data_IF_441633528835
#
_entry.id   IF_441633528835
#
_cell.length_a   1.000
_cell.length_b   1.000
_cell.length_c   1.000
_cell.angle_alpha   90.00
_cell.angle_beta   90.00
_cell.angle_gamma   90.00
#
_symmetry.space_group_name_H-M   'P 1'
#
loop_
_entity.id
_entity.type
_entity.pdbx_description
1 polymer ?
#
# COMPACT_ATOMS: atom_id res chain seq x y z
N UNK A 1 7.96 -26.64 -4.66
CA UNK A 1 6.94 -26.31 -3.57
C UNK A 1 7.16 -24.66 -3.33
N UNK A 2 6.59 -24.28 -4.01
CA UNK A 2 5.99 -22.80 -4.10
C UNK A 2 5.04 -22.30 -4.02
N UNK A 3 3.89 -21.92 -2.61
CA UNK A 3 2.89 -21.72 -1.93
C UNK A 3 2.48 -22.18 -1.10
N UNK A 4 3.22 -22.75 -0.07
CA UNK A 4 2.96 -23.45 1.03
C UNK A 4 3.58 -22.48 2.07
N UNK A 5 2.39 -21.83 2.94
CA UNK A 5 2.48 -20.61 4.30
C UNK A 5 3.35 -21.99 5.22
N UNK A 6 4.27 -21.43 6.08
CA UNK A 6 4.28 -22.27 7.19
C UNK A 6 3.54 -22.56 8.79
N UNK A 7 2.68 -21.62 8.69
CA UNK A 7 1.10 -21.57 9.63
C UNK A 7 0.20 -22.91 8.76
N UNK A 8 0.03 -23.42 7.43
CA UNK A 8 -0.54 -24.31 6.56
C UNK A 8 -0.24 -25.23 7.30
N UNK A 9 1.30 -25.77 7.10
CA UNK A 9 1.71 -26.80 7.35
C UNK A 9 0.94 -28.01 7.99
N UNK A 10 0.31 -28.03 8.70
CA UNK A 10 -0.50 -28.68 9.69
C UNK A 10 -1.98 -29.21 8.58
N UNK A 11 -2.04 -28.70 7.70
CA UNK A 11 -3.36 -28.40 6.71
C UNK A 11 -2.95 -29.29 5.61
N UNK A 12 -1.53 -28.99 4.74
CA UNK A 12 -0.72 -29.55 4.14
C UNK A 12 -0.94 -31.03 4.52
N UNK A 13 0.31 -31.32 5.31
CA UNK A 13 0.18 -32.85 6.02
C UNK A 13 -1.10 -33.62 6.17
N UNK A 14 -2.00 -32.69 6.57
CA UNK A 14 -3.49 -33.48 6.86
C UNK A 14 -4.32 -33.74 5.70
N UNK A 15 -3.83 -33.08 4.18
CA UNK A 15 -4.60 -33.35 3.00
C UNK A 15 -4.13 -34.56 2.48
N UNK A 16 -2.69 -34.42 2.44
CA UNK A 16 -1.54 -35.41 2.03
C UNK A 16 -2.13 -36.68 2.45
N UNK A 17 -2.06 -36.94 4.11
CA UNK A 17 -2.74 -37.99 4.50
C UNK A 17 -4.10 -38.62 4.03
N UNK A 18 -4.97 -37.62 4.26
CA UNK A 18 -6.77 -38.18 3.30
C UNK A 18 -5.93 -38.67 1.61
N UNK A 19 -5.22 -37.84 0.76
CA UNK A 19 -5.02 -38.50 -0.40
C UNK A 19 -4.35 -39.44 -0.30
N UNK A 20 -3.22 -39.99 0.07
CA UNK A 20 -2.44 -41.18 0.37
C UNK A 20 -3.79 -42.11 0.83
N UNK A 21 -4.49 -42.18 1.79
CA UNK A 21 -5.43 -43.11 2.44
C UNK A 21 -6.62 -43.32 0.85
N UNK A 22 -6.84 -42.28 0.13
CA UNK A 22 -7.59 -42.47 -0.97
C UNK A 22 -7.40 -43.12 -1.87
N UNK A 23 -5.71 -43.30 -2.55
CA UNK A 23 -4.95 -43.52 -3.43
C UNK A 23 -5.12 -45.55 -2.72
N UNK A 24 -4.56 -45.48 -1.65
CA UNK A 24 -4.31 -47.06 -0.80
C UNK A 24 -5.37 -48.03 -1.25
N UNK A 25 -6.45 -46.71 -0.60
CA UNK A 25 -7.92 -47.66 -0.71
C UNK A 25 -8.25 -48.08 -1.97
N UNK A 26 -8.23 -47.18 -2.94
CA UNK A 26 -8.03 -47.53 -3.99
C UNK A 26 -7.46 -49.11 -4.88
N UNK A 27 -6.08 -48.84 -4.08
CA UNK A 27 -4.90 -50.08 -4.86
C UNK A 27 -5.31 -51.42 -4.36
N UNK A 28 -5.96 -51.10 -3.22
CA UNK A 28 -5.80 -52.69 -2.12
C UNK A 28 -7.04 -53.03 -1.69
N UNK A 29 -8.07 -52.20 -2.68
CA UNK A 29 -9.59 -52.55 -2.66
C UNK A 29 -10.18 -52.74 -0.74
N UNK A 30 -9.55 -51.84 -0.19
CA UNK A 30 -10.29 -51.51 1.54
C UNK A 30 -10.29 -50.35 1.46
N UNK A 31 -12.06 -50.27 2.10
CA UNK A 31 -13.11 -49.32 2.53
C UNK A 31 -12.19 -48.68 3.86
N UNK A 32 -11.76 -47.16 3.35
CA UNK A 32 -11.16 -46.75 4.43
C UNK A 32 -12.26 -45.16 4.58
N UNK A 33 -13.37 -45.19 4.12
CA UNK A 33 -13.98 -44.18 4.12
C UNK A 33 -14.48 -43.79 5.54
N UNK A 34 -14.86 -44.41 6.46
CA UNK A 34 -15.04 -43.77 7.72
C UNK A 34 -13.84 -42.55 8.16
N UNK A 35 -12.50 -43.36 7.91
CA UNK A 35 -11.52 -42.73 8.28
C UNK A 35 -10.93 -41.43 7.45
N UNK A 36 -11.15 -41.68 6.29
CA UNK A 36 -11.06 -40.31 5.35
C UNK A 36 -12.26 -38.95 5.91
N UNK A 37 -13.48 -39.55 6.05
CA UNK A 37 -14.37 -38.60 6.63
C UNK A 37 -14.15 -38.25 7.61
N UNK A 38 -13.46 -38.69 8.51
CA UNK A 38 -12.53 -38.58 10.39
C UNK A 38 -11.91 -37.32 9.83
N UNK A 39 -10.51 -37.84 9.17
CA UNK A 39 -9.65 -36.58 8.54
C UNK A 39 -10.39 -35.65 8.10
N UNK A 40 -11.17 -35.57 6.97
CA UNK A 40 -11.77 -34.31 6.62
C UNK A 40 -12.55 -33.57 7.18
N UNK A 41 -13.14 -34.14 7.94
CA UNK A 41 -13.29 -32.95 9.40
C UNK A 41 -12.47 -32.59 10.21
N UNK A 42 -11.90 -33.08 10.51
CA UNK A 42 -10.60 -32.60 11.34
C UNK A 42 -9.58 -31.62 10.59
N UNK A 43 -9.82 -31.71 9.02
CA UNK A 43 -9.49 -31.16 8.26
C UNK A 43 -9.91 -29.89 8.10
N UNK A 44 -11.43 -29.34 7.92
CA UNK A 44 -12.37 -28.71 8.38
C UNK A 44 -12.32 -27.66 9.33
N UNK A 45 -12.01 -28.61 10.39
CA UNK A 45 -11.66 -27.95 12.09
C UNK A 45 -10.86 -26.82 12.20
N UNK A 46 -9.82 -27.79 11.96
CA UNK A 46 -8.23 -27.11 11.76
C UNK A 46 -8.14 -25.70 10.71
N UNK A 47 -8.62 -25.90 9.75
CA UNK A 47 -8.51 -24.98 8.67
C UNK A 47 -9.35 -23.61 9.45
N UNK A 48 -10.31 -23.73 9.74
CA UNK A 48 -11.60 -22.93 10.37
C UNK A 48 -10.79 -22.21 11.69
N UNK A 49 -9.93 -22.65 12.88
CA UNK A 49 -8.86 -22.29 13.67
C UNK A 49 -7.89 -21.95 12.89
N UNK A 50 -7.34 -22.05 12.42
CA UNK A 50 -6.18 -21.01 11.61
C UNK A 50 -6.52 -19.77 10.83
N UNK A 51 -7.83 -20.07 9.95
CA UNK A 51 -8.07 -18.60 9.32
C UNK A 51 -9.08 -17.74 10.11
N UNK A 52 -9.65 -18.38 11.38
CA UNK A 52 -9.85 -17.42 12.28
C UNK A 52 -9.09 -16.38 13.10
N UNK A 53 -8.70 -17.09 13.08
CA UNK A 53 -7.20 -16.31 14.30
C UNK A 53 -5.60 -16.35 13.32
N UNK A 54 -6.22 -15.23 12.26
CA UNK A 54 -4.72 -15.23 11.52
C UNK A 54 -4.12 -14.01 11.87
N UNK A 55 -2.80 -14.19 12.37
CA UNK A 55 -2.31 -12.84 12.94
C UNK A 55 -1.68 -11.76 11.65
N UNK A 56 -1.52 -10.24 12.21
CA UNK A 56 -0.91 -9.22 11.38
C UNK A 56 0.45 -10.12 10.36
N UNK A 57 1.09 -11.03 10.84
CA UNK A 57 1.96 -11.33 9.95
C UNK A 57 1.47 -12.38 8.93
N UNK A 58 0.71 -13.37 9.63
CA UNK A 58 0.23 -14.07 8.74
C UNK A 58 -0.45 -13.58 7.21
N UNK A 59 -1.37 -12.19 7.78
CA UNK A 59 -1.80 -11.53 6.66
C UNK A 59 -0.99 -11.15 5.53
N UNK A 60 0.41 -10.74 6.16
CA UNK A 60 1.77 -9.62 5.40
C UNK A 60 2.07 -10.99 4.68
N UNK A 61 2.50 -12.09 5.22
CA UNK A 61 2.58 -13.73 3.78
C UNK A 61 1.31 -13.79 3.13
N UNK A 62 -0.04 -13.91 3.44
CA UNK A 62 -0.68 -13.86 2.33
C UNK A 62 -1.00 -12.66 1.48
N UNK A 63 -0.51 -11.41 1.59
CA UNK A 63 -0.34 -10.08 1.17
C UNK A 63 0.47 -10.84 -0.09
N UNK A 64 1.62 -10.93 0.31
CA UNK A 64 2.60 -11.53 -0.80
C UNK A 64 2.93 -12.96 -1.29
N UNK A 65 2.04 -13.49 -1.34
CA UNK A 65 1.80 -14.66 -1.73
C UNK A 65 1.62 -14.51 -3.45
N UNK A 66 2.90 -15.64 -4.10
CA UNK A 66 2.59 -15.53 -5.27
C UNK A 66 1.50 -15.44 -6.32
N UNK A 67 0.67 -16.46 -5.64
CA UNK A 67 -0.61 -16.68 -6.51
C UNK A 67 -2.00 -15.54 -5.79
N UNK A 68 -1.63 -14.60 -5.10
CA UNK A 68 -2.62 -13.81 -4.79
C UNK A 68 -3.07 -12.79 -6.07
N UNK A 69 -4.30 -12.43 -6.51
CA UNK A 69 -4.58 -11.88 -7.99
C UNK A 69 -3.99 -10.85 -7.95
N UNK A 70 -3.26 -10.52 -9.34
CA UNK A 70 -2.89 -9.16 -9.47
C UNK A 70 -4.14 -8.39 -10.50
N UNK A 71 -3.59 -7.21 -10.35
CA UNK A 71 -4.45 -6.04 -11.22
C UNK A 71 -5.11 -6.95 -12.34
N UNK A 72 -4.15 -7.29 -13.68
CA UNK A 72 -4.77 -7.70 -14.98
C UNK A 72 -5.29 -8.86 -14.43
N UNK A 73 -5.26 -9.86 -13.38
CA UNK A 73 -6.24 -10.74 -12.85
C UNK A 73 -7.90 -10.55 -12.56
N UNK A 74 -7.50 -9.35 -11.47
CA UNK A 74 -8.89 -8.86 -11.30
C UNK A 74 -9.88 -7.93 -12.18
N UNK A 75 -9.28 -7.69 -13.44
CA UNK A 75 -9.36 -6.67 -14.33
C UNK A 75 -10.78 -7.23 -15.13
N UNK A 76 -10.65 -8.50 -16.17
CA UNK A 76 -11.45 -9.64 -16.50
C UNK A 76 -13.07 -9.97 -15.84
N UNK A 77 -12.58 -9.91 -13.74
CA UNK A 77 -13.71 -10.63 -13.61
C UNK A 77 -14.65 -9.40 -12.76
N UNK A 78 -13.75 -8.26 -13.11
CA UNK A 78 -14.82 -7.42 -12.54
C UNK A 78 -15.53 -6.47 -13.41
N UNK A 79 -14.61 -6.12 -14.48
CA UNK A 79 -14.94 -4.49 -15.57
C UNK A 79 -15.08 -5.38 -16.83
N UNK A 80 -15.90 -4.84 -18.21
CA UNK A 80 -16.11 -5.46 -19.46
C UNK A 80 -15.25 -4.49 -20.23
N UNK A 81 -15.07 -4.66 -21.31
CA UNK A 81 -14.41 -3.87 -22.50
C UNK A 81 -13.46 -3.18 -22.33
N UNK A 82 -12.05 -3.64 -21.22
CA UNK A 82 -11.22 -3.17 -20.57
C UNK A 82 -10.16 -2.94 -21.65
N UNK A 83 -9.52 -1.80 -21.79
CA UNK A 83 -8.95 -1.03 -23.43
C UNK A 83 -7.57 -0.88 -22.33
N UNK A 84 -6.79 -1.41 -23.16
CA UNK A 84 -5.18 -0.84 -21.93
C UNK A 84 -4.59 0.18 -23.02
N UNK A 85 -4.28 1.58 -22.20
CA UNK A 85 -3.44 2.38 -22.30
C UNK A 85 -2.09 2.89 -21.86
N UNK A 86 -1.01 2.57 -23.00
CA UNK A 86 0.50 2.85 -22.43
C UNK A 86 0.88 4.30 -22.23
N UNK A 87 2.28 4.20 -21.88
CA UNK A 87 3.31 5.17 -21.91
C UNK A 87 2.19 6.80 -20.67
N UNK A 88 3.63 7.21 -20.17
CA UNK A 88 3.32 8.57 -20.28
C UNK A 88 3.22 9.93 -20.81
N UNK A 89 4.17 9.86 -22.19
CA UNK A 89 3.97 10.66 -23.00
C UNK A 89 5.12 11.71 -23.17
N UNK A 90 6.20 11.57 -22.06
CA UNK A 90 7.23 11.89 -21.60
C UNK A 90 8.52 11.25 -21.23
N UNK A 91 8.89 10.05 -21.66
CA UNK A 91 9.98 9.22 -21.38
C UNK A 91 9.49 7.99 -21.29
N UNK A 92 8.64 6.98 -21.16
CA UNK A 92 8.06 5.51 -21.63
C UNK A 92 7.19 5.02 -20.63
N UNK A 93 6.45 3.78 -21.44
CA UNK A 93 5.62 2.86 -20.45
C UNK A 93 6.40 1.91 -19.73
N UNK A 94 5.84 2.48 -18.26
CA UNK A 94 6.25 1.34 -17.47
C UNK A 94 5.06 0.52 -17.11
N UNK A 95 5.77 -0.66 -17.06
CA UNK A 95 5.04 -2.13 -16.92
C UNK A 95 4.48 -2.43 -15.37
N UNK A 96 5.20 -1.77 -14.59
CA UNK A 96 4.97 -1.79 -13.00
C UNK A 96 3.65 -0.91 -12.63
N UNK A 97 3.00 -0.32 -13.98
CA UNK A 97 1.36 0.29 -13.98
C UNK A 97 0.81 -0.52 -15.22
N UNK A 98 -0.34 -1.05 -14.59
CA UNK A 98 -1.15 -0.83 -16.13
C UNK A 98 -2.50 0.13 -16.02
N UNK A 99 -2.92 0.15 -16.36
CA UNK A 99 -4.29 1.32 -16.50
C UNK A 99 -5.08 1.49 -18.13
N UNK A 100 -6.12 1.45 -18.63
CA UNK A 100 -7.15 1.72 -18.63
C UNK A 100 -8.68 2.11 -18.71
N UNK A 101 -9.29 2.24 -20.25
CA UNK A 101 -10.91 2.26 -19.88
C UNK A 101 -11.28 1.05 -20.11
N UNK A 102 -12.57 1.09 -19.11
CA UNK A 102 -13.66 0.07 -18.75
C UNK A 102 -15.06 0.50 -18.92
N UNK A 103 -15.64 -0.92 -18.88
CA UNK A 103 -16.93 -0.80 -17.99
C UNK A 103 -17.31 -1.64 -16.60
N UNK A 104 -17.92 -0.69 -15.52
CA UNK A 104 -18.42 -1.47 -14.76
C UNK A 104 -19.99 -1.11 -14.75
N UNK A 105 -20.56 -2.18 -14.46
CA UNK A 105 -22.05 -2.20 -14.53
C UNK A 105 -22.67 -1.66 -15.95
N UNK A 106 -22.23 -1.73 -16.91
CA UNK A 106 -21.77 -0.50 -18.26
C UNK A 106 -21.27 0.73 -18.21
N UNK A 107 -21.51 1.41 -17.32
CA UNK A 107 -20.88 2.40 -16.93
C UNK A 107 -19.05 2.32 -16.98
N UNK A 108 -18.99 3.93 -17.69
CA UNK A 108 -17.91 3.79 -18.78
C UNK A 108 -16.50 4.15 -17.07
N UNK A 109 -15.43 3.50 -16.82
CA UNK A 109 -14.83 3.77 -15.71
C UNK A 109 -13.18 4.17 -16.45
N UNK A 110 -12.31 4.41 -15.66
CA UNK A 110 -10.68 4.62 -15.81
C UNK A 110 -10.13 3.72 -14.61
N UNK A 111 -9.32 2.52 -14.96
CA UNK A 111 -8.47 1.60 -14.18
C UNK A 111 -7.27 2.15 -14.29
N UNK A 112 -6.47 2.01 -13.08
CA UNK A 112 -5.13 2.02 -13.14
C UNK A 112 -4.51 0.96 -11.60
N UNK A 113 -3.66 0.52 -11.67
CA UNK A 113 -3.19 -0.26 -10.73
C UNK A 113 -1.22 -0.65 -10.68
N UNK A 114 -0.92 -0.95 -9.90
CA UNK A 114 0.16 -1.74 -9.81
C UNK A 114 -0.09 -3.23 -10.67
N UNK A 115 0.90 -3.49 -11.58
CA UNK A 115 0.95 -4.97 -11.79
C UNK A 115 2.07 -5.92 -11.53
N UNK A 116 2.38 -6.83 -10.65
CA UNK A 116 3.53 -7.73 -10.03
C UNK A 116 3.26 -8.86 -11.31
N UNK A 117 4.84 -9.24 -11.37
CA UNK A 117 4.73 -10.78 -12.66
C UNK A 117 4.06 -11.81 -12.10
N UNK A 118 3.67 -12.73 -12.74
CA UNK A 118 3.02 -14.12 -12.36
C UNK A 118 4.15 -14.95 -12.22
N UNK A 119 5.25 -14.81 -13.09
CA UNK A 119 6.70 -15.62 -13.43
C UNK A 119 7.85 -14.78 -12.38
N UNK A 120 9.35 -15.38 -12.43
CA UNK A 120 10.10 -14.47 -12.35
C UNK A 120 10.40 -13.45 -13.31
N UNK A 121 10.54 -14.04 -14.92
CA UNK A 121 10.89 -12.97 -15.88
C UNK A 121 10.32 -12.10 -15.86
N UNK A 122 7.94 -12.17 -15.52
CA UNK A 122 7.56 -11.15 -15.71
C UNK A 122 7.73 -10.12 -14.64
N UNK A 123 7.82 -10.72 -13.55
CA UNK A 123 8.51 -9.92 -11.90
C UNK A 123 9.85 -9.15 -13.02
N UNK A 124 10.43 -9.82 -13.32
CA UNK A 124 11.92 -8.78 -13.26
C UNK A 124 11.23 -7.35 -14.63
N UNK A 125 10.21 -7.80 -15.20
CA UNK A 125 10.15 -6.42 -16.56
C UNK A 125 9.16 -5.54 -15.87
N UNK A 126 8.70 -6.12 -14.55
CA UNK A 126 7.47 -5.48 -14.13
C UNK A 126 7.90 -4.50 -12.81
N UNK A 127 9.46 -4.49 -12.44
CA UNK A 127 10.16 -4.47 -11.46
C UNK A 127 9.23 -4.84 -10.20
N UNK A 128 8.95 -6.16 -10.47
CA UNK A 128 7.88 -6.85 -9.03
C UNK A 128 6.76 -6.04 -8.58
N UNK A 129 6.51 -5.33 -9.57
CA UNK A 129 5.10 -4.05 -9.28
C UNK A 129 5.68 -2.60 -8.72
N UNK A 130 6.76 -2.79 -8.52
CA UNK A 130 7.54 -0.90 -7.82
C UNK A 130 7.55 0.05 -9.03
N UNK A 131 6.65 1.33 -8.94
CA UNK A 131 6.71 1.98 -10.04
C UNK A 131 8.37 2.62 -10.63
N UNK A 132 8.66 3.42 -11.47
CA UNK A 132 9.34 4.05 -11.94
C UNK A 132 8.59 5.33 -12.11
N UNK A 133 8.96 6.86 -11.83
CA UNK A 133 8.62 8.27 -11.78
C UNK A 133 7.58 8.33 -13.53
N UNK A 134 8.05 7.32 -14.59
CA UNK A 134 6.64 7.27 -15.58
C UNK A 134 5.97 6.67 -15.50
N UNK A 135 5.73 5.59 -14.56
CA UNK A 135 4.58 5.15 -13.92
C UNK A 135 3.42 5.71 -13.48
N UNK A 136 3.92 6.78 -12.71
CA UNK A 136 3.23 7.74 -11.82
C UNK A 136 2.36 8.99 -12.66
N UNK A 137 3.91 8.82 -13.76
CA UNK A 137 3.47 10.23 -14.48
C UNK A 137 2.40 9.60 -15.63
N UNK A 138 1.85 8.27 -16.03
CA UNK A 138 1.40 7.35 -16.71
C UNK A 138 0.23 7.76 -16.11
N UNK A 139 0.37 7.63 -14.20
CA UNK A 139 -1.27 7.69 -13.60
C UNK A 139 -2.26 8.89 -13.91
N UNK A 140 -1.40 9.82 -13.38
CA UNK A 140 -1.84 11.30 -13.94
C UNK A 140 -2.41 11.59 -15.13
N UNK A 141 -1.70 11.35 -16.18
CA UNK A 141 -2.62 11.22 -17.44
C UNK A 141 -3.28 10.74 -17.36
N UNK A 142 -3.47 9.27 -17.03
CA UNK A 142 -5.34 8.35 -17.20
C UNK A 142 -6.32 8.89 -16.44
N UNK A 143 -5.74 9.41 -15.12
CA UNK A 143 -6.93 9.91 -14.02
C UNK A 143 -7.31 11.44 -14.74
N UNK A 144 -6.26 12.48 -15.07
CA UNK A 144 -6.89 13.61 -15.79
C UNK A 144 -7.79 12.93 -17.45
N UNK A 145 -7.76 12.15 -18.14
CA UNK A 145 -8.19 11.73 -18.88
C UNK A 145 -9.66 11.31 -18.59
N UNK A 146 -9.69 11.02 -17.34
CA UNK A 146 -11.36 10.20 -16.60
C UNK A 146 -11.92 11.76 -16.36
N UNK A 147 -10.94 12.54 -15.53
CA UNK A 147 -11.94 13.89 -14.97
C UNK A 147 -12.44 14.53 -16.75
N UNK A 148 -11.78 14.58 -17.55
CA UNK A 148 -12.04 15.17 -19.17
C UNK A 148 -13.14 14.85 -19.31
N UNK A 149 -13.33 13.50 -19.29
CA UNK A 149 -14.95 12.74 -19.58
C UNK A 149 -15.99 12.52 -18.28
N UNK A 150 -15.44 12.92 -17.36
CA UNK A 150 -16.66 12.64 -16.33
C UNK A 150 -16.78 11.28 -15.88
N UNK A 151 -15.28 10.01 -16.19
CA UNK A 151 -14.83 9.28 -15.50
C UNK A 151 -14.90 8.85 -14.40
N UNK A 152 -15.47 7.83 -13.37
CA UNK A 152 -14.76 7.44 -12.64
C UNK A 152 -13.48 7.13 -12.32
N UNK A 153 -12.45 6.74 -11.23
CA UNK A 153 -11.36 6.21 -11.26
C UNK A 153 -11.34 5.09 -10.63
N UNK A 154 -10.89 3.85 -10.56
CA UNK A 154 -10.54 3.04 -9.65
C UNK A 154 -9.18 2.74 -9.84
N UNK A 155 -8.43 2.67 -8.25
CA UNK A 155 -7.29 2.09 -8.21
C UNK A 155 -7.04 0.80 -7.80
N UNK A 156 -5.85 0.21 -7.75
CA UNK A 156 -5.88 -0.85 -7.36
C UNK A 156 -4.45 -0.86 -6.91
N UNK A 157 -4.50 -1.51 -5.11
CA UNK A 157 -2.69 -1.11 -4.88
C UNK A 157 -2.01 -2.60 -4.59
N UNK A 158 -0.64 -2.93 -5.01
CA UNK A 158 -0.64 -3.89 -4.76
C UNK A 158 1.16 -3.58 -5.44
N UNK A 159 1.84 -2.96 -4.27
CA UNK A 159 3.28 -2.68 -4.32
C UNK A 159 3.85 -2.49 -3.25
N UNK A 160 5.75 -2.93 -2.94
CA UNK A 160 6.39 -3.04 -1.78
C UNK A 160 6.56 -1.75 -2.12
N UNK A 161 6.49 -0.60 -2.50
CA UNK A 161 6.80 0.81 -2.42
C UNK A 161 7.67 1.25 -4.10
N UNK A 162 7.75 2.48 -4.06
CA UNK A 162 8.27 2.99 -5.37
C UNK A 162 9.60 2.52 -6.02
N UNK A 163 10.48 2.17 -7.20
CA UNK A 163 11.49 1.61 -7.17
C UNK A 163 12.32 2.28 -6.41
N UNK A 164 13.70 2.09 -5.79
CA UNK A 164 14.28 2.50 -5.20
C UNK A 164 15.98 2.76 -5.71
N UNK A 165 15.49 3.08 -7.35
CA UNK A 165 16.94 2.92 -8.07
C UNK A 165 17.65 4.44 -8.59
N UNK A 166 18.74 4.79 -8.79
CA UNK A 166 19.55 5.77 -9.09
C UNK A 166 18.96 6.29 -10.20
N UNK A 167 18.75 5.53 -11.33
CA UNK A 167 17.43 6.08 -12.53
C UNK A 167 16.41 6.84 -12.09
N UNK A 168 15.28 5.92 -11.41
CA UNK A 168 14.13 6.79 -10.67
C UNK A 168 14.50 8.14 -10.00
N UNK A 169 15.54 8.06 -9.30
CA UNK A 169 15.90 9.22 -8.82
C UNK A 169 16.33 10.32 -9.64
N UNK A 170 17.01 10.16 -10.90
CA UNK A 170 17.29 11.09 -12.20
C UNK A 170 16.49 11.83 -12.40
N UNK A 171 15.22 10.71 -12.40
CA UNK A 171 13.82 11.07 -13.30
C UNK A 171 12.92 11.94 -12.50
N UNK A 172 12.90 11.98 -11.01
CA UNK A 172 12.68 12.84 -10.22
C UNK A 172 11.21 11.53 -9.64
N UNK A 173 11.97 10.64 -8.88
CA UNK A 173 10.43 9.54 -7.77
C UNK A 173 9.89 10.61 -7.11
N UNK A 174 10.73 11.65 -6.47
CA UNK A 174 10.12 12.35 -5.25
C UNK A 174 8.66 13.40 -5.71
N UNK A 175 9.36 13.94 -7.21
CA UNK A 175 8.73 14.93 -7.90
C UNK A 175 6.96 13.98 -8.43
N UNK A 176 7.73 13.06 -9.09
CA UNK A 176 6.06 12.19 -9.44
C UNK A 176 4.96 11.80 -8.52
N UNK A 177 5.98 11.44 -7.41
CA UNK A 177 4.50 10.93 -6.33
C UNK A 177 4.04 11.87 -5.47
N UNK A 178 4.90 13.02 -5.12
CA UNK A 178 4.12 14.05 -4.61
C UNK A 178 3.19 15.16 -5.76
N UNK A 179 3.64 15.06 -7.16
CA UNK A 179 2.50 16.00 -8.18
C UNK A 179 1.36 14.67 -8.05
N UNK A 180 1.40 13.62 -8.09
CA UNK A 180 0.56 12.60 -7.95
C UNK A 180 -0.54 12.81 -6.66
N UNK A 181 0.06 12.95 -5.60
CA UNK A 181 -0.64 13.24 -4.42
C UNK A 181 -1.27 14.92 -4.63
N UNK A 182 -0.45 15.63 -4.92
CA UNK A 182 -1.26 16.90 -5.36
C UNK A 182 -2.51 16.76 -6.62
N UNK A 183 -2.42 15.98 -7.60
CA UNK A 183 -3.43 15.78 -9.12
C UNK A 183 -4.31 15.17 -8.35
N UNK A 184 -4.07 14.13 -7.78
CA UNK A 184 -5.20 13.36 -6.99
C UNK A 184 -6.30 14.36 -6.07
N UNK A 185 -5.81 14.75 -5.25
CA UNK A 185 -6.50 15.62 -3.95
C UNK A 185 -7.22 16.50 -4.34
N UNK A 186 -7.47 16.45 -6.19
CA UNK A 186 -7.53 18.00 -7.39
C UNK A 186 -9.00 17.58 -8.00
N UNK A 187 -8.85 15.76 -7.97
CA UNK A 187 -9.67 15.01 -9.30
C UNK A 187 -11.04 15.73 -8.87
N UNK A 188 -11.88 16.05 -9.96
CA UNK A 188 -13.13 16.35 -9.41
C UNK A 188 -14.37 15.53 -10.52
N UNK A 189 -14.15 13.78 -10.05
CA UNK A 189 -14.63 12.95 -10.40
C UNK A 189 -14.60 11.78 -9.23
N UNK A 190 -15.32 10.82 -8.96
CA UNK A 190 -15.19 9.64 -7.97
C UNK A 190 -13.89 9.01 -7.83
N UNK A 191 -12.94 8.92 -7.01
CA UNK A 191 -11.25 7.78 -6.67
C UNK A 191 -12.31 6.93 -5.50
N UNK A 192 -12.48 5.75 -5.93
CA UNK A 192 -12.15 4.53 -5.52
C UNK A 192 -10.71 3.66 -5.46
N UNK A 193 -9.98 3.56 -4.18
CA UNK A 193 -8.76 3.01 -4.17
C UNK A 193 -8.80 1.87 -3.71
N UNK A 194 -8.31 0.90 -3.75
CA UNK A 194 -8.30 -0.71 -3.31
C UNK A 194 -6.60 -1.18 -3.30
N UNK A 195 -6.73 -1.53 -1.76
CA UNK A 195 -5.42 -2.16 -1.40
C UNK A 195 -5.67 -3.66 -2.18
N UNK A 196 -5.31 -4.13 -2.88
CA UNK A 196 -5.36 -5.40 -3.18
C UNK A 196 -4.14 -6.33 -2.56
N UNK A 197 -3.01 -5.96 -2.29
CA UNK A 197 -1.96 -6.82 -1.74
C UNK A 197 -1.17 -5.61 -0.85
N UNK A 198 -0.08 -5.91 -1.42
CA UNK A 198 0.86 -4.43 -0.58
C UNK A 198 0.50 -2.89 -0.63
N UNK A 199 0.30 -2.28 0.42
CA UNK A 199 0.71 -0.95 0.37
C UNK A 199 1.35 -0.55 0.52
N UNK A 200 2.45 -0.38 -0.04
CA UNK A 200 3.91 -0.23 0.46
C UNK A 200 4.30 1.93 0.11
N UNK A 201 4.05 2.25 1.38
CA UNK A 201 5.20 3.47 1.44
C UNK A 201 4.12 4.25 0.41
N UNK A 202 4.87 5.63 0.03
CA UNK A 202 4.59 6.68 -0.78
C UNK A 202 4.35 5.89 -2.26
N UNK A 203 4.62 4.94 -2.31
CA UNK A 203 4.97 4.46 -4.00
C UNK A 203 3.41 4.01 -3.90
N UNK A 204 2.64 3.01 -2.74
CA UNK A 204 1.54 2.84 -3.03
C UNK A 204 0.35 4.10 -2.59
N UNK A 205 0.85 5.51 -2.00
CA UNK A 205 -0.30 6.85 -1.76
C UNK A 205 0.07 7.36 -3.19
N UNK A 206 0.58 7.30 -4.34
CA UNK A 206 0.68 8.12 -5.83
C UNK A 206 -0.32 7.66 -6.04
N UNK A 207 -0.71 6.20 -6.20
CA UNK A 207 -2.60 5.91 -6.55
C UNK A 207 -3.12 5.82 -5.37
N UNK A 208 -3.43 6.16 -4.34
CA UNK A 208 -4.00 6.29 -3.22
C UNK A 208 -4.81 7.49 -2.54
N UNK A 209 -4.93 8.40 -2.98
CA UNK A 209 -5.70 9.57 -2.64
C UNK A 209 -6.82 9.71 -3.44
N UNK A 210 -8.10 8.79 -2.59
CA UNK A 210 -9.49 8.59 -2.91
C UNK A 210 -10.45 9.26 -2.17
N UNK A 211 -11.82 9.15 -2.77
CA UNK A 211 -12.52 9.49 -1.87
C UNK A 211 -13.04 8.24 -1.01
N UNK A 212 -12.64 6.91 -1.43
CA UNK A 212 -12.77 6.04 -0.64
C UNK A 212 -11.45 5.20 -0.77
N UNK A 213 -11.14 4.78 0.00
CA UNK A 213 -9.35 4.09 0.22
C UNK A 213 -9.83 2.31 0.97
N UNK A 214 -10.56 1.53 0.51
CA UNK A 214 -10.70 0.14 0.61
C UNK A 214 -9.79 -0.98 0.91
N UNK A 215 -9.53 -1.92 2.09
CA UNK A 215 -8.10 -2.94 1.88
C UNK A 215 -9.23 -4.07 1.82
N UNK A 216 -8.42 -5.18 0.89
CA UNK A 216 -9.09 -6.28 0.91
C UNK A 216 -7.96 -6.90 2.49
N UNK A 217 -9.40 -8.10 2.85
CA UNK A 217 -8.89 -8.53 4.18
C UNK A 217 -7.60 -8.74 5.16
N UNK A 218 -6.90 -9.72 4.18
CA UNK A 218 -5.35 -9.81 4.16
C UNK A 218 -4.20 -8.79 3.55
N UNK A 219 -4.66 -7.65 2.69
CA UNK A 219 -3.84 -7.01 2.29
C UNK A 219 -3.23 -5.84 3.74
N UNK A 220 -2.36 -5.43 3.34
CA UNK A 220 -1.55 -4.54 4.24
C UNK A 220 -1.40 -3.40 3.83
N UNK A 221 -0.89 -2.03 4.89
CA UNK A 221 -0.96 -0.82 3.97
C UNK A 221 -0.08 -0.47 5.39
N UNK A 222 0.97 0.28 4.63
CA UNK A 222 2.47 0.72 5.82
C UNK A 222 3.68 1.89 5.36
N UNK A 223 3.92 2.55 5.71
CA UNK A 223 4.61 3.47 5.78
C UNK A 223 5.92 3.43 5.65
N UNK A 224 6.50 2.24 5.95
CA UNK A 224 7.59 1.41 5.32
C UNK A 224 7.65 -0.52 5.39
N UNK A 225 8.17 -0.86 4.92
CA UNK A 225 8.16 -2.32 4.80
C UNK A 225 8.39 -2.85 6.22
N UNK A 226 7.83 -4.03 6.47
CA UNK A 226 8.44 -4.51 7.78
C UNK A 226 9.63 -5.00 7.92
N UNK A 227 10.12 -5.24 7.08
CA UNK A 227 11.86 -5.77 6.87
C UNK A 227 12.48 -4.26 6.99
N UNK A 228 11.88 -3.55 6.48
CA UNK A 228 12.69 -2.43 6.56
C UNK A 228 12.64 -1.69 8.25
N UNK A 229 11.49 -1.52 8.68
CA UNK A 229 11.46 -1.27 10.28
C UNK A 229 12.26 -2.36 10.81
N UNK A 230 12.13 -3.34 10.98
CA UNK A 230 12.71 -4.49 12.03
C UNK A 230 14.42 -3.60 11.60
N UNK A 231 14.91 -4.16 10.18
CA UNK A 231 16.18 -3.40 10.00
C UNK A 231 16.90 -2.16 10.73
N UNK A 232 15.63 -0.92 10.88
CA UNK A 232 16.01 0.36 11.42
C UNK A 232 16.11 -0.01 13.05
N UNK A 233 15.01 -0.46 13.72
CA UNK A 233 14.37 -0.15 14.64
C UNK A 233 14.83 -1.80 15.85
N UNK A 234 15.23 -2.72 15.48
CA UNK A 234 15.97 -3.59 15.72
C UNK A 234 17.30 -4.12 15.35
N UNK A 235 17.52 -3.28 14.11
CA UNK A 235 19.06 -3.98 14.24
C UNK A 235 19.05 -5.44 13.22
N UNK A 236 17.75 -5.98 12.55
CA UNK A 236 17.50 -7.37 12.68
C UNK A 236 16.43 -7.30 11.48
N UNK A 237 16.60 -7.97 10.12
CA UNK A 237 15.72 -7.42 9.29
C UNK A 237 15.10 -8.92 9.40
N UNK A 238 15.16 -9.76 10.44
CA UNK A 238 14.60 -10.73 10.39
C UNK A 238 13.41 -10.91 10.96
N UNK A 239 13.16 -9.95 11.86
CA UNK A 239 12.37 -9.55 13.17
C UNK A 239 11.43 -8.92 12.76
N UNK A 240 10.81 -9.40 10.81
CA UNK A 240 9.85 -8.21 9.93
C UNK A 240 8.46 -8.90 10.89
N UNK A 241 8.47 -9.96 11.30
CA UNK A 241 6.73 -10.31 11.96
C UNK A 241 7.03 -9.33 12.92
N UNK A 242 7.58 -9.21 14.11
CA UNK A 242 7.68 -8.44 15.18
C UNK A 242 7.34 -7.03 14.63
N UNK A 243 7.88 -6.67 14.02
CA UNK A 243 7.70 -5.11 13.54
C UNK A 243 5.94 -5.45 12.22
N UNK A 244 5.79 -6.34 11.77
CA UNK A 244 4.31 -6.25 11.22
C UNK A 244 3.26 -6.08 12.35
N UNK A 245 3.55 -6.82 13.49
CA UNK A 245 2.79 -6.72 14.64
C UNK A 245 2.53 -4.96 15.22
N UNK A 246 3.83 -5.01 15.67
CA UNK A 246 4.07 -3.61 16.32
C UNK A 246 3.84 -1.98 15.09
N UNK A 247 3.38 -2.35 13.90
CA UNK A 247 3.57 -1.29 13.31
C UNK A 247 1.49 -1.30 12.85
N UNK A 248 1.33 -2.07 13.14
CA UNK A 248 -0.57 -1.76 13.09
C UNK A 248 -0.93 -2.02 11.38
N UNK A 249 -0.26 -2.94 10.55
CA UNK A 249 -0.44 -2.83 9.30
C UNK A 249 -1.63 -3.40 8.27
N UNK A 250 -2.84 -3.59 9.23
CA UNK A 250 -3.97 -4.53 8.83
C UNK A 250 -5.11 -4.03 8.53
N UNK A 251 -5.79 -4.49 7.72
CA UNK A 251 -7.14 -3.79 7.00
C UNK A 251 -8.37 -3.26 8.36
N UNK A 252 -8.06 -4.82 9.50
CA UNK A 252 -8.68 -3.99 10.66
C UNK A 252 -8.14 -2.81 11.27
N UNK A 253 -6.81 -3.11 12.17
CA UNK A 253 -6.24 -1.70 12.19
C UNK A 253 -6.32 0.02 11.56
N UNK A 254 -6.22 -0.24 10.32
CA UNK A 254 -6.59 0.79 9.41
C UNK A 254 -7.60 1.16 9.47
N UNK A 255 -9.23 0.27 9.60
CA UNK A 255 -10.35 0.74 9.62
C UNK A 255 -10.19 1.56 11.23
N UNK A 256 -9.96 0.72 12.41
CA UNK A 256 -9.94 1.23 13.53
C UNK A 256 -9.68 3.02 13.70
N UNK A 257 -8.44 2.90 12.82
CA UNK A 257 -7.54 4.20 12.87
C UNK A 257 -8.52 5.08 11.78
N UNK A 258 -9.82 4.77 11.02
CA UNK A 258 -10.20 5.21 9.69
C UNK A 258 -9.53 5.94 8.81
N UNK A 259 -8.58 5.39 8.82
CA UNK A 259 -7.78 5.82 7.65
C UNK A 259 -8.07 4.88 6.18
N UNK A 260 -9.10 4.07 6.03
CA UNK A 260 -9.59 2.79 5.18
C UNK A 260 -11.21 3.54 5.90
N UNK A 261 -12.04 3.11 4.66
CA UNK A 261 -13.68 2.99 4.75
C UNK A 261 -14.43 1.48 4.30
N UNK A 262 -13.36 0.77 4.49
CA UNK A 262 -14.10 -0.79 4.29
C UNK A 262 -13.00 -1.42 3.92
N UNK A 263 -13.71 -2.87 4.49
CA UNK A 263 -12.81 -3.93 4.50
C UNK A 263 -13.36 -5.06 3.24
N UNK A 264 -12.59 -5.63 1.99
CA UNK A 264 -13.77 -6.44 1.19
C UNK A 264 -13.17 -7.67 1.67
N UNK A 265 -14.19 -8.69 1.86
CA UNK A 265 -13.76 -10.06 2.58
C UNK A 265 -12.96 -11.15 1.17
N UNK A 266 -11.69 -11.74 1.63
CA UNK A 266 -11.28 -12.72 1.12
C UNK A 266 -11.80 -13.78 1.15
N UNK A 267 -12.06 -14.50 0.25
CA UNK A 267 -12.33 -16.20 0.19
C UNK A 267 -11.63 -16.37 1.71
N UNK A 268 -12.15 -17.87 1.91
CA UNK A 268 -11.70 -18.49 3.35
C UNK A 268 -10.02 -19.24 2.51
N UNK A 269 -8.59 -18.63 3.75
CA UNK A 269 -7.24 -19.34 2.64
C UNK A 269 -7.01 -17.91 1.99
N UNK A 270 -7.66 -17.03 1.76
CA UNK A 270 -7.20 -15.76 0.86
C UNK A 270 -7.63 -15.76 -0.42
N UNK A 271 -7.39 -14.58 -1.00
CA UNK A 271 -7.85 -13.99 -2.56
C UNK A 271 -7.39 -15.34 -3.58
N UNK A 272 -6.26 -16.06 -3.31
CA UNK A 272 -5.92 -17.13 -4.19
C UNK A 272 -6.60 -18.15 -4.49
N UNK A 273 -7.42 -18.33 -3.51
CA UNK A 273 -8.50 -19.62 -3.95
C UNK A 273 -9.01 -19.99 -4.18
N UNK A 274 -9.78 -18.76 -4.73
CA UNK A 274 -11.25 -18.63 -5.63
C UNK A 274 -10.53 -16.66 -5.89
N UNK A 275 -10.65 -16.89 -7.10
CA UNK A 275 -10.45 -15.40 -7.87
C UNK A 275 -11.59 -15.05 -8.44
N UNK A 276 -12.67 -15.73 -8.93
CA UNK A 276 -14.17 -15.80 -9.25
C UNK A 276 -14.79 -14.67 -8.12
N UNK A 277 -14.96 -15.58 -6.80
CA UNK A 277 -15.20 -14.62 -5.67
C UNK A 277 -14.50 -13.76 -4.81
N UNK A 278 -13.39 -13.61 -5.54
CA UNK A 278 -12.28 -12.28 -4.76
C UNK A 278 -13.09 -11.11 -6.05
N UNK A 279 -12.87 -11.59 -7.12
CA UNK A 279 -13.76 -10.39 -8.45
C UNK A 279 -15.17 -10.21 -7.59
N UNK A 280 -16.25 -10.70 -7.67
CA UNK A 280 -17.55 -11.09 -7.06
C UNK A 280 -17.40 -9.92 -6.23
N UNK A 281 -16.83 -10.01 -5.11
CA UNK A 281 -16.47 -9.47 -3.72
C UNK A 281 -16.30 -7.99 -3.87
N UNK A 282 -14.81 -7.60 -4.69
CA UNK A 282 -14.18 -6.71 -4.86
C UNK A 282 -15.67 -5.77 -6.31
N UNK A 283 -16.35 -6.21 -6.68
CA UNK A 283 -17.48 -5.64 -8.24
C UNK A 283 -18.35 -4.98 -6.95
N UNK A 284 -18.92 -6.22 -6.29
CA UNK A 284 -20.14 -5.84 -4.92
C UNK A 284 -19.97 -3.74 -4.02
N UNK A 285 -18.16 -4.03 -3.57
CA UNK A 285 -18.23 -3.04 -3.00
C UNK A 285 -17.55 -1.87 -3.71
N UNK A 286 -17.15 -1.86 -5.08
CA UNK A 286 -16.99 -1.00 -5.81
C UNK A 286 -18.59 -0.09 -6.25
N UNK A 287 -19.19 -1.16 -6.65
CA UNK A 287 -20.75 -0.53 -6.91
C UNK A 287 -21.33 -0.07 -5.83
N UNK A 288 -21.17 -0.20 -4.62
CA UNK A 288 -21.97 0.40 -3.56
C UNK A 288 -21.04 1.62 -3.44
N UNK A 289 -19.72 1.87 -3.40
CA UNK A 289 -19.20 2.76 -2.61
C UNK A 289 -19.28 3.99 -3.94
N UNK A 290 -19.22 3.83 -5.40
CA UNK A 290 -19.41 4.38 -6.38
C UNK A 290 -21.06 5.12 -6.48
N UNK A 291 -21.55 4.09 -6.45
CA UNK A 291 -23.38 4.49 -5.73
C UNK A 291 -23.59 5.92 -5.21
N UNK A 292 -22.56 5.62 -4.36
CA UNK A 292 -22.91 7.01 -2.80
C UNK A 292 -22.28 7.92 -3.31
N UNK A 293 -20.86 7.70 -4.26
CA UNK A 293 -20.16 9.23 -4.62
C UNK A 293 -20.80 9.66 -5.62
N UNK A 294 -21.64 9.20 -6.56
CA UNK A 294 -22.48 9.44 -7.49
C UNK A 294 -23.77 10.39 -7.54
N UNK A 295 -24.30 10.59 -6.10
CA UNK A 295 -24.83 11.75 -5.98
C UNK A 295 -24.10 13.34 -5.44
N UNK A 296 -22.47 13.45 -5.78
CA UNK A 296 -21.69 14.49 -5.69
C UNK A 296 -21.38 15.04 -6.65
N UNK A 297 -21.56 16.11 -6.55
CA UNK A 297 -20.68 17.33 -7.75
C UNK A 297 -19.50 17.12 -7.30
N UNK A 298 -18.74 17.96 -8.72
CA UNK A 298 -16.92 17.85 -8.30
C UNK A 298 -16.92 18.35 -7.09
N UNK A 299 -17.24 19.43 -7.01
CA UNK A 299 -16.58 20.49 -5.43
C UNK A 299 -16.97 19.20 -4.34
N UNK A 300 -17.95 18.83 -4.24
CA UNK A 300 -18.42 18.24 -3.25
C UNK A 300 -17.60 17.17 -2.99
N UNK A 301 -16.76 16.64 -4.43
CA UNK A 301 -16.22 15.10 -4.29
C UNK A 301 -14.70 15.54 -4.04
N UNK A 302 -14.30 16.92 -4.14
CA UNK A 302 -12.65 17.75 -3.62
C UNK A 302 -12.84 17.65 -2.61
N UNK A 303 -14.14 18.28 -1.93
CA UNK A 303 -14.41 18.67 -0.19
C UNK A 303 -14.34 17.22 0.34
N UNK A 304 -14.94 16.67 0.43
CA UNK A 304 -15.16 14.98 0.62
C UNK A 304 -13.79 14.40 0.98
N UNK A 305 -12.94 14.71 -0.07
CA UNK A 305 -11.85 14.10 -0.08
C UNK A 305 -10.31 14.88 0.74
N UNK A 306 -10.53 16.37 0.57
CA UNK A 306 -10.04 17.02 1.60
C UNK A 306 -10.49 16.53 3.00
N UNK A 307 -11.53 16.22 3.42
CA UNK A 307 -12.02 16.47 4.79
C UNK A 307 -11.64 15.15 5.54
N UNK A 308 -11.50 13.85 4.48
CA UNK A 308 -10.95 12.75 4.87
C UNK A 308 -9.66 12.72 5.20
N UNK A 309 -8.59 13.33 4.44
CA UNK A 309 -7.48 13.25 4.38
C UNK A 309 -6.83 14.37 5.93
N UNK A 310 -7.53 15.33 5.84
CA UNK A 310 -7.59 16.57 6.76
C UNK A 310 -7.44 15.86 8.48
N UNK A 311 -8.49 14.68 8.51
CA UNK A 311 -8.23 14.77 9.84
C UNK A 311 -7.17 14.33 10.01
N UNK A 312 -6.66 12.80 9.74
CA UNK A 312 -5.59 11.94 9.62
C UNK A 312 -4.72 12.43 10.13
N UNK A 313 -4.76 12.01 11.36
CA UNK A 313 -3.51 12.67 12.58
C UNK A 313 -3.87 12.67 13.83
N UNK A 314 -3.36 12.31 14.94
CA UNK A 314 -3.58 12.37 16.44
C UNK A 314 -2.22 13.05 17.29
N UNK A 315 -2.60 14.57 17.38
CA UNK A 315 -1.69 15.39 18.45
C UNK A 315 -2.22 15.64 19.90
N UNK A 316 -1.11 15.91 20.64
CA UNK A 316 -1.89 16.95 22.05
C UNK A 316 -1.01 18.47 21.47
N UNK A 317 -2.26 19.63 21.50
CA UNK A 317 -1.69 20.69 21.49
C UNK A 317 -1.88 21.61 22.94
N UNK A 318 -0.12 21.97 23.05
CA UNK A 318 0.48 22.09 24.40
C UNK A 318 -0.25 23.79 24.35
N UNK A 319 -1.31 24.11 25.54
CA UNK A 319 -1.92 25.61 25.59
C UNK A 319 -0.83 26.35 25.85
N UNK A 320 -0.16 27.23 25.24
CA UNK A 320 0.42 28.48 25.51
C UNK A 320 -0.41 29.16 26.36
N UNK A 321 -0.31 29.31 27.72
CA UNK A 321 -0.62 30.56 28.61
C UNK A 321 -0.66 31.75 28.42
N UNK A 322 -1.44 32.73 28.12
CA UNK A 322 -1.49 33.52 27.11
C UNK A 322 -1.42 34.92 28.66
N UNK A 323 0.02 34.40 29.47
CA UNK A 323 0.18 35.61 31.06
C UNK A 323 1.10 36.55 30.11
N UNK A 324 1.70 36.52 29.01
CA UNK A 324 2.80 37.96 29.18
C UNK A 324 2.56 38.83 28.26
N UNK A 325 1.28 39.28 28.00
CA UNK A 325 1.05 40.80 28.65
C UNK A 325 -0.01 41.09 29.88
N UNK A 326 0.67 41.34 30.50
CA UNK A 326 0.37 41.91 31.95
C UNK A 326 -0.12 43.49 31.40
N UNK A 327 -1.30 43.59 31.76
CA UNK A 327 -1.65 45.35 31.98
C UNK A 327 -1.21 45.48 33.05
N UNK A 328 -0.89 46.71 33.55
CA UNK A 328 -0.17 47.73 34.41
C UNK A 328 -0.84 49.13 33.96
N UNK A 329 -1.72 49.44 34.01
CA UNK A 329 -2.24 50.95 34.12
C UNK A 329 -1.83 51.10 35.32
N UNK A 330 -1.30 52.28 35.45
CA UNK A 330 -1.61 53.11 37.01
C UNK A 330 -0.60 53.06 37.89
N UNK A 331 0.44 53.52 37.83
CA UNK A 331 0.41 54.60 39.29
C UNK A 331 2.28 55.37 39.01
N UNK A 332 2.55 56.36 38.48
CA UNK A 332 3.13 57.88 38.62
C UNK A 332 3.30 58.04 39.76
N UNK A 333 4.34 57.80 40.43
CA UNK A 333 5.18 58.54 41.52
C UNK A 333 6.16 58.33 42.32
N UNK A 334 6.98 58.95 42.14
CA UNK A 334 8.52 59.62 42.57
C UNK A 334 9.27 58.82 42.87
N UNK A 335 10.60 58.21 42.62
CA UNK A 335 11.67 58.35 43.55
C UNK A 335 13.05 58.15 42.73
N UNK A 336 13.95 59.09 42.47
CA UNK A 336 14.89 58.92 42.06
C UNK A 336 16.24 58.58 43.53
N UNK A 337 16.99 57.99 42.62
CA UNK A 337 18.71 57.51 42.98
C UNK A 337 19.24 56.42 42.75
N UNK A 338 20.03 56.64 41.94
CA UNK A 338 21.19 55.90 42.49
C UNK A 338 21.33 54.41 42.21
N UNK A 339 21.94 53.19 40.90
CA UNK A 339 23.30 52.73 41.50
C UNK A 339 23.79 51.90 39.95
N UNK A 340 25.28 52.00 39.83
CA UNK A 340 25.76 51.33 38.70
C UNK A 340 25.83 50.16 38.86
N UNK A 341 26.49 49.60 37.18
CA UNK A 341 27.40 49.18 37.22
C UNK A 341 27.18 46.94 37.04
N UNK A 342 26.38 46.28 35.99
CA UNK A 342 27.43 44.94 35.92
C UNK A 342 26.84 44.40 34.94
N UNK A 343 27.98 44.11 33.70
CA UNK A 343 28.19 43.17 32.55
C UNK A 343 27.00 42.51 32.02
N UNK A 344 27.14 43.00 30.33
CA UNK A 344 26.33 42.38 29.82
C UNK A 344 27.62 41.14 29.04
N UNK A 345 27.18 40.01 28.92
CA UNK A 345 27.93 39.01 28.07
C UNK A 345 27.01 38.45 27.28
N UNK A 346 26.97 38.84 25.78
CA UNK A 346 26.44 37.44 24.85
C UNK A 346 26.86 36.42 24.64
N UNK A 347 26.04 35.42 24.59
CA UNK A 347 25.98 33.99 24.45
C UNK A 347 26.31 33.93 22.86
N UNK A 348 27.42 33.43 22.76
CA UNK A 348 27.56 33.07 20.72
C UNK A 348 27.44 31.69 21.12
N UNK A 349 26.25 31.04 20.13
CA UNK A 349 25.93 29.95 19.38
C UNK A 349 26.91 29.70 18.36
N UNK A 350 28.37 28.70 18.78
CA UNK A 350 28.98 28.16 17.58
C UNK A 350 27.89 26.74 16.87
N UNK A 351 27.81 26.91 15.89
CA UNK A 351 27.29 25.43 15.08
C UNK A 351 28.62 24.35 14.59
N UNK A 352 29.03 24.06 15.46
CA UNK A 352 30.18 22.57 15.06
C UNK A 352 29.61 22.43 13.70
N UNK A 353 30.67 22.48 12.70
CA UNK A 353 30.44 21.46 11.23
C UNK A 353 31.34 20.23 11.84
N UNK A 354 30.92 19.39 11.49
CA UNK A 354 31.73 17.57 11.64
C UNK A 354 32.13 17.67 9.77
N UNK A 355 33.50 18.13 9.35
CA UNK A 355 33.48 17.13 8.57
C UNK A 355 34.55 16.35 8.64
N UNK A 356 34.70 14.81 8.21
CA UNK A 356 35.71 14.02 8.01
C UNK A 356 35.33 13.32 6.26
N UNK A 357 36.37 14.00 5.20
CA UNK A 357 36.42 13.71 4.35
C UNK A 357 37.51 12.94 4.47
N UNK A 358 37.45 11.21 3.77
CA UNK A 358 38.47 10.49 3.43
C UNK A 358 38.86 10.45 1.77
N UNK A 359 39.71 10.51 1.65
CA UNK A 359 39.61 10.69 -0.14
C UNK A 359 40.05 9.43 -0.74
N UNK A 360 39.85 9.45 -1.77
CA UNK A 360 39.68 7.89 -2.66
C UNK A 360 41.36 7.52 -3.04
N UNK A 361 41.87 6.44 -2.97
CA UNK A 361 43.00 5.87 -3.98
C UNK A 361 42.85 6.01 -5.48
N UNK A 362 43.50 5.98 -6.22
CA UNK A 362 43.88 5.64 -7.63
C UNK A 362 43.88 4.50 -7.89
N UNK A 363 43.66 3.91 -9.21
CA UNK A 363 44.48 2.94 -10.03
C UNK A 363 43.16 1.79 -10.09
N UNK A 364 42.80 1.21 -11.01
CA UNK A 364 43.51 0.01 -11.80
C UNK A 364 42.04 0.14 -13.51
N UNK A 365 42.79 0.50 -14.64
CA UNK A 365 42.14 0.21 -15.82
C UNK A 365 41.84 -1.19 -15.92
N UNK A 366 40.68 -1.12 -16.72
CA UNK A 366 40.38 -2.54 -17.42
C UNK A 366 39.53 -2.21 -18.50
N UNK A 367 40.10 -2.90 -19.95
CA UNK A 367 39.35 -2.11 -20.83
C UNK A 367 37.84 -2.71 -21.55
N UNK A 368 37.06 -1.20 -22.54
CA UNK A 368 36.02 -1.84 -22.94
C UNK A 368 36.19 -2.81 -23.92
N UNK A 369 35.26 -3.43 -24.38
CA UNK A 369 34.99 -4.48 -25.88
C UNK A 369 33.82 -3.87 -26.20
N UNK A 370 33.50 -3.90 -27.38
CA UNK A 370 32.08 -3.00 -27.99
C UNK A 370 31.47 -4.86 -28.52
N UNK A 371 30.04 -4.21 -28.86
CA UNK A 371 29.47 -5.00 -29.36
C UNK A 371 29.29 -5.30 -30.60
N UNK A 372 29.23 -6.73 -31.32
CA UNK A 372 28.68 -6.82 -32.43
C UNK A 372 27.33 -6.83 -33.06
#
# INVERSE_FOLDING_TARGET
>A
MAGEMPFEMPLVELRKKIDELKQFGQEKGIDFADEINRLEERYRQMESEIYTHISPAQKMHLARNQQRPTTLDLIPLIFTDFIELHGDRMFGDDLAIVGGLARLEGQPVTVIGHQRGKDTKDNIARFFGSPHPEGYRKSIRLMKQAEKFGRPIVTFIDTKGAYPGNTAEERGQSEAIARSLWEMARLRVPVICVVIGEGGSGGALAIGVGNRVLMMENAIYSAISPNGAASILWKDASKADQAAEAMKITADDLLQMEIIEGIVPEPRGGAHKDYEATGAALKEHLLMHLQELSGMDGDALVEQRYQKFRKIGEFAERRVSSNFFGSSSESEQTNVEKAEDESMQPIDHTIKHFSSLTEPSADEEAPRTPPH
#
